data_IF_728556284891
#
_entry.id   IF_728556284891
#
_cell.length_a   1.000
_cell.length_b   1.000
_cell.length_c   1.000
_cell.angle_alpha   90.00
_cell.angle_beta   90.00
_cell.angle_gamma   90.00
#
_symmetry.space_group_name_H-M   'P 1'
#
loop_
_entity.id
_entity.type
_entity.pdbx_description
1 polymer ?
#
# COMPACT_ATOMS: atom_id res chain seq x y z
N UNK A 1 -17.67 -8.55 35.39
CA UNK A 1 -15.99 -8.48 36.44
C UNK A 1 -15.32 -8.88 34.63
N UNK A 2 -14.62 -7.66 33.95
CA UNK A 2 -12.88 -7.89 33.38
C UNK A 2 -13.21 -8.52 32.18
N UNK A 3 -13.46 -7.80 31.40
CA UNK A 3 -11.85 -6.70 30.44
C UNK A 3 -10.82 -7.62 29.58
N UNK A 4 -10.98 -7.63 28.63
CA UNK A 4 -10.20 -7.62 27.30
C UNK A 4 -8.89 -8.64 27.55
N UNK A 5 -9.60 -10.11 26.17
CA UNK A 5 -8.65 -10.55 25.97
C UNK A 5 -8.93 -10.76 24.12
N UNK A 6 -8.62 -9.42 23.67
CA UNK A 6 -9.01 -9.72 22.17
C UNK A 6 -7.46 -9.40 21.92
N UNK A 7 -6.64 -10.80 22.02
CA UNK A 7 -5.51 -11.06 21.66
C UNK A 7 -5.00 -11.50 20.43
N UNK A 8 -4.32 -10.61 19.63
CA UNK A 8 -3.58 -10.32 18.90
C UNK A 8 -3.76 -11.44 17.70
N UNK A 9 -4.86 -11.44 16.62
CA UNK A 9 -4.87 -12.72 15.62
C UNK A 9 -3.54 -12.26 14.82
N UNK A 10 -2.59 -12.94 15.04
CA UNK A 10 -1.04 -12.90 13.93
C UNK A 10 -2.15 -13.40 12.96
N UNK A 11 -2.01 -13.61 11.69
CA UNK A 11 -2.75 -14.59 10.31
C UNK A 11 -2.17 -15.41 10.10
N UNK A 12 -2.52 -16.34 10.42
CA UNK A 12 -1.69 -18.06 10.11
C UNK A 12 -0.68 -18.18 8.34
N UNK A 13 -0.17 -18.16 8.80
CA UNK A 13 1.19 -18.42 8.36
C UNK A 13 0.81 -18.17 6.62
N UNK A 14 0.02 -19.24 6.45
CA UNK A 14 -0.83 -19.54 5.05
C UNK A 14 -1.41 -18.40 4.34
N UNK A 15 -2.10 -17.67 5.27
CA UNK A 15 -2.67 -16.54 4.82
C UNK A 15 -1.53 -15.32 4.31
N UNK A 16 -0.27 -15.13 4.99
CA UNK A 16 0.43 -14.39 4.55
C UNK A 16 1.16 -14.88 3.35
N UNK A 17 1.70 -15.89 3.37
CA UNK A 17 1.84 -16.78 1.71
C UNK A 17 1.04 -16.44 0.79
N UNK A 18 -0.18 -15.90 0.61
CA UNK A 18 -1.11 -15.88 -0.31
C UNK A 18 -1.35 -14.51 -0.42
N UNK A 19 -0.91 -13.34 0.64
CA UNK A 19 -0.94 -12.35 0.56
C UNK A 19 0.40 -11.66 -0.42
N UNK A 20 1.49 -12.54 -0.25
CA UNK A 20 2.88 -12.52 -0.69
C UNK A 20 2.49 -12.50 -2.36
N UNK A 21 1.84 -13.77 -2.97
CA UNK A 21 1.17 -14.00 -4.50
C UNK A 21 0.69 -12.79 -4.76
N UNK A 22 -0.65 -12.16 -4.31
CA UNK A 22 -1.35 -11.23 -4.07
C UNK A 22 -0.86 -10.07 -4.69
N UNK A 23 0.16 -9.69 -4.02
CA UNK A 23 1.08 -8.69 -4.43
C UNK A 23 1.74 -8.79 -5.44
N UNK A 24 2.34 -10.05 -5.81
CA UNK A 24 3.21 -10.45 -7.13
C UNK A 24 1.92 -10.25 -8.32
N UNK A 25 0.88 -10.48 -8.22
CA UNK A 25 -0.32 -10.34 -9.65
C UNK A 25 -1.01 -8.90 -9.47
N UNK A 26 -0.83 -8.17 -8.25
CA UNK A 26 -1.26 -6.85 -8.21
C UNK A 26 0.10 -5.94 -8.88
N UNK A 27 1.26 -6.25 -8.80
CA UNK A 27 2.52 -5.38 -9.15
C UNK A 27 2.27 -5.57 -10.79
N UNK A 28 2.44 -6.96 -10.83
CA UNK A 28 2.02 -6.81 -12.34
C UNK A 28 1.49 -6.21 -13.28
N UNK A 29 0.11 -5.92 -12.77
CA UNK A 29 -0.97 -5.43 -13.60
C UNK A 29 -1.01 -4.12 -12.88
N UNK A 30 -0.10 -3.42 -12.07
CA UNK A 30 0.10 -2.18 -11.69
C UNK A 30 1.21 -1.43 -12.26
N UNK A 31 1.64 -2.52 -12.81
CA UNK A 31 2.59 -1.92 -14.11
C UNK A 31 2.43 -1.79 -15.00
N UNK A 32 1.09 -2.24 -15.58
CA UNK A 32 0.26 -1.96 -17.24
C UNK A 32 -0.69 -1.00 -16.70
N UNK A 33 -0.39 -0.30 -15.76
CA UNK A 33 -0.75 0.91 -15.43
C UNK A 33 -2.93 0.89 -14.96
N UNK A 34 -3.06 -0.57 -14.51
CA UNK A 34 -4.53 -0.62 -13.84
C UNK A 34 -4.64 -0.24 -12.61
N UNK A 35 -5.55 1.18 -12.30
CA UNK A 35 -6.20 1.77 -11.45
C UNK A 35 -6.21 1.43 -9.81
N UNK A 36 -6.94 -0.10 -10.54
CA UNK A 36 -7.54 -0.97 -9.27
C UNK A 36 -6.49 -1.52 -9.06
N UNK A 37 -5.26 -2.29 -9.64
CA UNK A 37 -4.16 -2.70 -9.17
C UNK A 37 -3.23 -2.07 -7.99
N UNK A 38 -2.99 -0.51 -8.72
CA UNK A 38 -2.31 0.36 -8.08
C UNK A 38 -3.27 0.36 -6.61
N UNK A 39 -4.24 0.81 -6.44
CA UNK A 39 -5.30 1.37 -5.66
C UNK A 39 -4.83 -0.06 -4.31
N UNK A 40 -4.90 -1.67 -4.79
CA UNK A 40 -4.69 -2.54 -3.82
C UNK A 40 -3.56 -2.72 -3.26
N UNK A 41 -2.50 -2.46 -4.30
CA UNK A 41 -1.03 -2.41 -3.76
C UNK A 41 -0.71 -1.04 -2.95
N UNK A 42 -1.03 0.04 -3.05
CA UNK A 42 -1.32 0.82 -2.04
C UNK A 42 -1.83 0.65 -0.67
N UNK A 43 -2.87 0.00 -0.58
CA UNK A 43 -3.68 -0.44 0.34
C UNK A 43 -2.44 -1.64 1.54
N UNK A 44 -1.73 -2.36 0.56
CA UNK A 44 -1.17 -3.72 1.03
C UNK A 44 0.25 -3.37 1.38
N UNK A 45 0.84 -2.31 0.76
CA UNK A 45 1.71 -1.48 1.37
C UNK A 45 1.99 -0.32 2.40
N UNK A 46 0.63 0.07 2.50
CA UNK A 46 0.07 0.91 3.84
C UNK A 46 0.03 0.70 4.61
N UNK A 47 -0.74 -1.50 5.00
CA UNK A 47 -0.52 -1.97 5.81
C UNK A 47 -0.16 -2.98 6.18
N UNK A 48 1.59 -3.17 5.16
CA UNK A 48 2.40 -4.08 6.00
C UNK A 48 1.75 -6.22 5.21
N UNK A 49 0.64 -5.94 4.19
CA UNK A 49 -0.04 -7.10 4.05
C UNK A 49 0.42 -7.91 2.87
N UNK A 50 1.62 -9.02 3.38
CA UNK A 50 2.10 -9.59 2.06
C UNK A 50 3.55 -8.98 1.55
N UNK A 51 3.75 -8.09 2.29
CA UNK A 51 4.49 -6.87 1.86
C UNK A 51 5.18 -6.37 3.59
N UNK A 52 6.66 -5.72 2.86
CA UNK A 52 6.89 -5.09 4.24
C UNK A 52 5.75 -3.65 4.70
N UNK A 53 5.84 -3.00 5.68
CA UNK A 53 4.88 -1.56 5.53
C UNK A 53 5.90 -0.58 5.19
N UNK A 54 5.29 -0.02 3.87
CA UNK A 54 6.36 1.21 3.03
C UNK A 54 5.39 1.98 3.12
N UNK A 55 4.41 3.40 3.97
CA UNK A 55 4.19 4.19 3.49
C UNK A 55 3.91 5.02 2.21
N UNK A 56 5.54 5.24 1.99
CA UNK A 56 5.98 5.84 0.72
C UNK A 56 5.77 5.28 -0.63
N UNK A 57 5.93 3.76 -0.41
CA UNK A 57 5.12 3.26 -1.71
C UNK A 57 3.57 3.25 -1.75
N UNK A 58 3.21 2.99 -0.45
CA UNK A 58 1.77 3.28 -0.59
C UNK A 58 1.24 4.72 -1.08
N UNK A 59 1.99 5.81 -0.93
CA UNK A 59 1.87 7.11 -1.40
C UNK A 59 1.68 7.22 -2.62
N UNK A 60 2.73 6.25 -3.38
CA UNK A 60 2.77 6.56 -4.90
C UNK A 60 1.99 5.55 -5.13
N UNK A 61 1.74 4.51 -5.08
CA UNK A 61 0.60 3.66 -5.49
C UNK A 61 -0.63 4.17 -5.60
N UNK A 62 -1.46 5.09 -4.43
CA UNK A 62 -2.36 5.30 -4.40
C UNK A 62 -2.52 6.62 -5.03
N UNK A 63 -1.28 7.50 -5.26
CA UNK A 63 -0.93 8.97 -6.28
C UNK A 63 -1.42 8.35 -7.69
N UNK A 64 -0.85 7.50 -8.28
CA UNK A 64 -1.00 6.89 -9.76
C UNK A 64 -2.40 6.43 -9.91
N UNK A 65 -3.16 5.47 -8.94
CA UNK A 65 -4.52 5.78 -9.17
C UNK A 65 -5.25 6.68 -9.06
N UNK A 66 -5.14 7.67 -8.36
CA UNK A 66 -5.72 8.89 -8.22
C UNK A 66 -5.73 9.75 -8.85
N UNK A 67 -4.55 9.77 -9.83
CA UNK A 67 -4.07 10.54 -11.20
C UNK A 67 -5.28 9.73 -12.43
N UNK A 68 -5.81 8.56 -12.14
CA UNK A 68 -6.40 7.75 -13.32
C UNK A 68 -7.89 7.93 -13.03
N UNK A 69 -8.41 8.64 -11.93
CA UNK A 69 -9.54 9.03 -11.26
C UNK A 69 -10.44 7.99 -10.27
N UNK A 70 -9.42 6.88 -9.60
CA UNK A 70 -9.90 6.56 -8.91
C UNK A 70 -9.91 7.37 -6.82
N UNK A 71 -11.85 7.32 -7.11
CA UNK A 71 -11.78 8.23 -5.61
C UNK A 71 -11.37 7.38 -4.48
N UNK A 72 -10.93 6.64 -4.38
CA UNK A 72 -10.68 5.32 -2.58
C UNK A 72 -9.29 5.60 -2.62
N UNK A 73 -8.72 5.92 -3.96
CA UNK A 73 -7.21 5.72 -4.13
C UNK A 73 -6.96 7.70 -3.49
N UNK A 74 -7.43 8.09 -3.90
CA UNK A 74 -7.08 9.50 -3.54
C UNK A 74 -7.15 9.77 -1.89
N UNK A 75 -8.44 9.15 -1.34
CA UNK A 75 -8.74 8.84 0.48
C UNK A 75 -7.56 8.20 1.08
N UNK A 76 -7.10 6.82 0.41
CA UNK A 76 -6.00 6.14 0.72
C UNK A 76 -5.12 7.04 0.81
N UNK A 77 -4.54 7.89 -0.22
CA UNK A 77 -3.34 8.78 -0.61
C UNK A 77 -3.69 9.61 0.80
N UNK A 78 -4.40 10.47 1.58
CA UNK A 78 -4.94 11.78 2.21
C UNK A 78 -4.52 11.13 2.81
N UNK A 79 -4.84 9.24 3.69
CA UNK A 79 -4.91 9.30 5.04
C UNK A 79 -3.34 8.80 5.00
N UNK A 80 -2.55 8.66 4.06
CA UNK A 80 -1.39 8.30 4.44
C UNK A 80 -0.43 9.53 4.68
N UNK A 81 -0.66 10.48 3.98
CA UNK A 81 -0.32 12.16 4.17
C UNK A 81 -0.47 12.60 6.14
N UNK A 82 -1.56 12.16 6.51
CA UNK A 82 -1.90 12.80 7.70
C UNK A 82 -0.53 11.98 8.93
N UNK A 83 -0.16 10.86 8.00
CA UNK A 83 0.50 9.59 8.91
C UNK A 83 1.75 9.86 8.82
N UNK A 84 2.36 10.34 7.58
CA UNK A 84 3.41 10.49 7.03
C UNK A 84 4.24 12.00 7.48
N UNK A 85 5.97 11.95 7.48
CA UNK A 85 6.40 13.35 7.98
C UNK A 85 6.53 14.23 7.00
N UNK A 86 6.95 15.50 6.97
CA UNK A 86 7.38 16.00 5.40
C UNK A 86 9.01 15.23 5.03
N UNK A 87 9.41 14.69 5.68
CA UNK A 87 10.58 14.11 5.76
C UNK A 87 10.50 12.79 4.53
N UNK A 88 9.49 11.42 5.37
CA UNK A 88 8.96 10.54 4.48
C UNK A 88 8.51 11.05 3.10
N UNK A 89 7.63 12.09 3.18
CA UNK A 89 7.18 12.17 1.58
C UNK A 89 7.56 12.68 0.69
N UNK A 90 8.97 13.44 1.42
CA UNK A 90 10.24 13.41 0.10
C UNK A 90 10.99 12.34 0.04
N UNK A 91 11.26 11.03 0.91
CA UNK A 91 11.62 9.89 0.42
C UNK A 91 10.91 9.18 -0.32
N UNK A 92 9.79 8.77 -0.41
CA UNK A 92 8.48 8.91 -1.28
C UNK A 92 8.52 9.53 -2.74
N UNK A 93 8.65 10.62 -2.76
CA UNK A 93 8.73 11.39 -3.70
C UNK A 93 10.22 10.89 -4.59
N UNK A 94 11.00 10.41 -3.66
CA UNK A 94 12.75 10.93 -4.57
C UNK A 94 12.19 9.25 -4.80
N UNK A 95 11.52 8.36 -4.22
CA UNK A 95 11.68 6.73 -4.57
C UNK A 95 10.90 6.26 -5.85
N UNK A 96 9.46 7.24 -5.58
CA UNK A 96 8.69 6.92 -6.76
C UNK A 96 9.10 7.86 -8.27
N UNK A 97 10.16 9.09 -8.16
CA UNK A 97 11.33 8.90 -9.29
C UNK A 97 12.09 8.05 -9.47
N UNK A 98 12.72 7.37 -8.96
CA UNK A 98 13.64 5.86 -9.09
C UNK A 98 12.73 5.03 -9.09
N UNK A 99 11.93 4.25 -9.09
CA UNK A 99 10.77 3.61 -9.62
C UNK A 99 10.82 3.31 -10.87
N UNK A 100 11.64 2.78 -11.99
CA UNK A 100 11.19 2.23 -13.17
C UNK A 100 10.64 0.79 -13.51
N UNK A 101 9.31 0.68 -13.68
CA UNK A 101 9.18 -0.41 -13.70
C UNK A 101 9.86 -1.14 -14.57
N UNK A 102 10.26 -2.66 -15.05
CA UNK A 102 10.92 -2.85 -16.19
C UNK A 102 10.68 -3.44 -17.36
#
# INVERSE_FOLDING_TARGET
MSHKDIDNRQPDEGLAQNYSDAVNWYLRSAEQGQAKAQNSLGRMYAGGVGVEQDDALAHLWFSLAAAQGEATASKGRDAIEHKMTAAQMAKARKRANDWRPK
#
